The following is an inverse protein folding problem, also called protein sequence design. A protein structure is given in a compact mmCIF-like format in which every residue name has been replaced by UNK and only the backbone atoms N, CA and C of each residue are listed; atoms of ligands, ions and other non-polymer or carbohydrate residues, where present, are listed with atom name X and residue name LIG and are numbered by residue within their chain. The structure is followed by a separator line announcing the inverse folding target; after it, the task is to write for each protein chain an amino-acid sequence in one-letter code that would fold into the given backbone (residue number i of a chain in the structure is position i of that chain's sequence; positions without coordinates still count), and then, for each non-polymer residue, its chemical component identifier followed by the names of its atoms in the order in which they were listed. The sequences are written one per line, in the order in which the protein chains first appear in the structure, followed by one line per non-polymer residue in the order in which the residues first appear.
data_IF_969130626518
#
_entry.id   IF_969130626518
#
_cell.length_a   1.000
_cell.length_b   1.000
_cell.length_c   1.000
_cell.angle_alpha   90.00
_cell.angle_beta   90.00
_cell.angle_gamma   90.00
#
_symmetry.space_group_name_H-M   'P 1'
#
loop_
_entity.id
_entity.type
_entity.pdbx_description
1 polymer ?
#
# COMPACT_ATOMS: atom_id res chain seq x y z
N UNK A 1 12.08 -20.12 -14.20
CA UNK A 1 11.46 -19.04 -15.10
C UNK A 1 11.59 -18.71 -16.40
N UNK A 2 12.52 -17.85 -16.76
CA UNK A 2 13.09 -17.42 -18.04
C UNK A 2 12.59 -18.35 -19.23
N UNK A 3 13.48 -19.82 -19.18
CA UNK A 3 13.12 -21.10 -20.41
C UNK A 3 11.59 -20.94 -20.38
N UNK A 4 11.00 -21.24 -19.17
CA UNK A 4 9.74 -21.77 -19.28
C UNK A 4 8.63 -20.38 -19.91
N UNK A 5 9.09 -18.99 -19.72
CA UNK A 5 8.23 -18.10 -20.51
C UNK A 5 8.57 -18.03 -22.00
N UNK A 6 10.16 -18.55 -22.31
CA UNK A 6 10.47 -18.22 -23.98
C UNK A 6 9.98 -19.81 -24.48
N UNK A 7 10.05 -20.71 -23.87
CA UNK A 7 9.12 -21.56 -24.59
C UNK A 7 7.73 -21.62 -24.96
N UNK A 8 6.77 -20.74 -24.07
CA UNK A 8 5.67 -19.96 -23.71
C UNK A 8 5.28 -18.91 -24.90
N UNK A 9 5.95 -18.27 -24.28
CA UNK A 9 5.59 -17.05 -25.07
C UNK A 9 6.37 -16.30 -25.95
N UNK A 10 7.65 -17.07 -26.39
CA UNK A 10 9.07 -16.26 -27.17
C UNK A 10 9.61 -15.30 -26.93
N UNK A 11 9.51 -15.06 -25.38
CA UNK A 11 10.27 -13.88 -24.82
C UNK A 11 10.36 -14.34 -23.49
N UNK A 12 11.67 -14.40 -22.95
CA UNK A 12 12.13 -14.31 -21.41
C UNK A 12 11.62 -13.53 -20.13
N UNK A 13 11.04 -12.04 -20.68
CA UNK A 13 10.71 -11.36 -19.79
C UNK A 13 8.79 -11.28 -19.46
N UNK A 14 8.15 -12.07 -20.89
CA UNK A 14 7.13 -12.19 -21.00
C UNK A 14 6.37 -13.21 -19.85
N UNK A 15 5.56 -12.62 -19.07
CA UNK A 15 4.94 -13.57 -18.23
C UNK A 15 2.87 -13.54 -18.18
N UNK A 16 2.55 -13.58 -19.73
CA UNK A 16 1.28 -14.31 -20.27
C UNK A 16 0.34 -12.35 -19.93
N UNK A 17 0.73 -11.69 -18.94
CA UNK A 17 -0.11 -10.36 -18.61
C UNK A 17 -0.71 -9.86 -20.27
N UNK A 18 0.53 -9.56 -21.15
CA UNK A 18 0.14 -8.89 -22.78
C UNK A 18 -0.84 -9.80 -23.35
N UNK A 19 -1.03 -10.83 -23.02
CA UNK A 19 -2.11 -11.45 -23.49
C UNK A 19 -3.70 -11.01 -22.57
N UNK A 20 -3.54 -10.80 -22.00
CA UNK A 20 -5.14 -10.18 -21.84
C UNK A 20 -5.73 -9.57 -22.19
N UNK A 21 -6.78 -9.56 -22.39
CA UNK A 21 -7.99 -8.85 -23.28
C UNK A 21 -8.12 -7.12 -22.70
N UNK A 22 -7.15 -7.21 -21.32
CA UNK A 22 -7.47 -5.68 -20.90
C UNK A 22 -6.68 -4.86 -20.91
N UNK A 23 -4.96 -5.74 -21.09
CA UNK A 23 -4.00 -4.77 -21.69
C UNK A 23 -3.61 -4.59 -22.96
N UNK A 24 -4.15 -6.07 -24.03
CA UNK A 24 -4.09 -5.70 -25.81
C UNK A 24 -5.16 -4.87 -26.33
N UNK A 25 -6.13 -4.38 -25.68
CA UNK A 25 -7.07 -3.53 -26.00
C UNK A 25 -6.59 -2.27 -25.33
N UNK A 26 -5.62 -2.03 -24.30
CA UNK A 26 -5.48 -0.36 -23.87
C UNK A 26 -4.82 0.22 -24.48
N UNK A 27 -5.38 1.52 -24.72
CA UNK A 27 -5.02 2.44 -25.27
C UNK A 27 -3.54 3.25 -25.32
N UNK A 28 -2.62 3.04 -24.16
CA UNK A 28 -1.31 3.32 -23.65
C UNK A 28 -0.48 2.12 -22.81
N UNK A 29 -1.29 0.78 -23.34
CA UNK A 29 -0.25 -0.23 -22.82
C UNK A 29 -0.42 -0.41 -21.26
N UNK A 30 0.51 -1.41 -20.84
CA UNK A 30 -0.04 -1.32 -19.41
C UNK A 30 0.90 -0.69 -18.33
N UNK A 31 1.84 0.46 -19.14
CA UNK A 31 1.96 1.36 -17.87
C UNK A 31 2.26 2.30 -18.36
N UNK A 32 1.42 3.54 -17.74
CA UNK A 32 1.93 4.82 -18.67
C UNK A 32 1.39 6.26 -17.79
N UNK A 33 2.12 7.34 -17.50
CA UNK A 33 2.12 8.26 -16.80
C UNK A 33 0.37 8.87 -16.87
N UNK A 34 -0.34 8.78 -18.02
CA UNK A 34 -1.59 9.32 -18.02
C UNK A 34 -2.41 8.14 -16.94
N UNK A 35 -1.88 7.03 -16.52
CA UNK A 35 -2.58 6.62 -15.52
C UNK A 35 -2.04 7.11 -13.72
N UNK A 36 -1.30 7.76 -14.00
CA UNK A 36 -0.44 7.90 -12.43
C UNK A 36 -1.69 8.43 -12.08
N UNK A 37 -2.06 10.23 -11.88
CA UNK A 37 -3.14 10.50 -11.65
C UNK A 37 -4.50 10.10 -11.38
N UNK A 38 -5.34 9.88 -11.95
CA UNK A 38 -6.22 8.65 -11.90
C UNK A 38 -6.37 7.91 -11.01
N UNK A 39 -5.01 6.88 -11.23
CA UNK A 39 -4.63 5.69 -9.75
C UNK A 39 -4.44 6.23 -8.58
N UNK A 40 -3.68 7.42 -8.49
CA UNK A 40 -3.41 8.32 -7.14
C UNK A 40 -4.84 9.01 -6.23
N UNK A 41 -5.61 9.20 -7.38
CA UNK A 41 -6.32 9.52 -6.69
C UNK A 41 -7.73 8.40 -6.07
N UNK A 42 -7.88 7.04 -7.20
CA UNK A 42 -8.30 6.21 -6.72
C UNK A 42 -7.77 5.34 -5.43
N UNK A 43 -6.25 5.22 -4.78
CA UNK A 43 -5.89 5.12 -3.90
C UNK A 43 -6.43 5.50 -2.73
N UNK A 44 -6.74 7.43 -3.15
CA UNK A 44 -7.22 7.84 -1.93
C UNK A 44 -8.52 7.90 -1.51
N UNK A 45 -9.66 7.14 -2.22
CA UNK A 45 -10.87 7.50 -1.94
C UNK A 45 -10.51 6.37 -0.88
N UNK A 46 -11.26 7.03 0.38
CA UNK A 46 -11.81 6.82 2.03
C UNK A 46 -13.11 5.93 1.42
N UNK A 47 -12.81 5.15 2.60
CA UNK A 47 -14.14 4.65 3.48
C UNK A 47 -15.10 5.50 3.93
N UNK A 48 -16.52 4.95 3.22
CA UNK A 48 -17.71 5.79 4.34
C UNK A 48 -18.77 5.18 4.23
N UNK A 49 -19.65 5.49 5.89
CA UNK A 49 -20.47 4.97 6.56
C UNK A 49 -21.88 5.20 5.82
N UNK A 50 -22.79 4.76 5.10
CA UNK A 50 -24.04 5.46 4.72
C UNK A 50 -25.28 5.92 6.32
N UNK A 51 -26.09 6.35 5.28
CA UNK A 51 -27.09 6.70 6.37
C UNK A 51 -27.71 5.68 7.33
N UNK A 52 -27.49 4.46 6.64
CA UNK A 52 -28.35 3.42 7.26
C UNK A 52 -27.12 2.73 7.74
N UNK A 53 -25.94 2.90 8.34
CA UNK A 53 -25.00 2.32 9.46
C UNK A 53 -23.65 1.28 7.96
N UNK A 54 -24.09 0.96 6.74
CA UNK A 54 -23.59 0.56 6.07
C UNK A 54 -21.92 0.67 5.49
N UNK A 55 -21.34 -0.04 5.23
CA UNK A 55 -19.82 0.35 4.92
C UNK A 55 -19.94 0.55 3.43
N UNK A 56 -19.91 1.94 2.18
CA UNK A 56 -19.38 1.95 1.15
C UNK A 56 -17.88 1.90 0.78
N UNK A 57 -17.27 1.34 0.46
CA UNK A 57 -15.79 1.69 -0.52
C UNK A 57 -15.91 0.78 -2.03
N UNK A 58 -15.04 0.85 -2.21
CA UNK A 58 -14.66 0.80 -3.85
C UNK A 58 -13.82 -0.69 -3.82
N UNK A 59 -14.42 -1.54 -4.39
CA UNK A 59 -13.76 -2.79 -4.30
C UNK A 59 -13.07 -2.89 -5.87
N UNK A 60 -13.39 -2.59 -7.07
CA UNK A 60 -12.46 -2.26 -7.97
C UNK A 60 -11.55 -1.75 -8.02
N UNK A 61 -10.00 -2.13 -7.85
CA UNK A 61 -9.01 -0.87 -7.56
C UNK A 61 -9.04 -0.89 -6.22
N UNK A 62 -9.57 -1.41 -5.29
CA UNK A 62 -9.69 -1.08 -4.39
C UNK A 62 -9.84 0.49 -3.49
N UNK A 63 -9.58 0.64 -2.46
CA UNK A 63 -9.59 1.81 -1.16
C UNK A 63 -8.40 1.98 -0.62
N UNK A 64 -8.37 3.37 -0.12
CA UNK A 64 -7.32 4.14 0.77
C UNK A 64 -6.88 3.05 2.04
N UNK A 65 -5.06 2.41 1.42
CA UNK A 65 -4.41 1.48 2.03
C UNK A 65 -4.24 1.64 3.64
N UNK A 66 -4.74 2.81 4.11
CA UNK A 66 -4.37 3.45 5.62
C UNK A 66 -6.01 2.92 6.45
N UNK A 67 -7.01 3.16 5.76
CA UNK A 67 -8.40 2.71 6.26
C UNK A 67 -8.25 1.03 6.34
N UNK A 68 -7.33 0.65 5.92
CA UNK A 68 -7.10 -1.31 6.08
C UNK A 68 -5.47 -1.19 7.09
N UNK A 69 -5.20 -0.30 7.28
CA UNK A 69 -3.98 -0.73 8.31
C UNK A 69 -3.63 1.16 8.54
N UNK A 70 -4.49 1.20 9.33
CA UNK A 70 -4.04 2.35 9.62
C UNK A 70 -3.02 2.67 11.23
N UNK A 71 -2.50 1.08 11.68
CA UNK A 71 -1.11 1.14 12.31
C UNK A 71 -0.17 2.52 11.70
N UNK A 72 0.21 1.81 10.39
CA UNK A 72 0.94 2.76 9.51
C UNK A 72 0.78 4.01 9.41
N UNK A 73 -0.57 4.65 9.31
CA UNK A 73 -0.89 6.08 9.61
C UNK A 73 -0.38 6.63 10.54
N UNK A 74 -0.54 5.91 12.41
CA UNK A 74 -0.04 6.34 13.39
C UNK A 74 1.42 6.61 13.46
N UNK A 75 2.03 5.34 12.75
CA UNK A 75 3.64 5.18 12.67
C UNK A 75 4.06 6.42 12.07
N UNK A 76 3.78 6.85 11.06
CA UNK A 76 3.98 7.75 10.10
C UNK A 76 3.89 9.30 10.97
N UNK A 77 2.57 9.44 11.41
CA UNK A 77 2.55 11.08 12.42
C UNK A 77 3.18 10.89 13.21
N UNK A 78 3.44 9.63 13.98
CA UNK A 78 4.39 9.97 15.17
C UNK A 78 5.81 10.63 15.11
N UNK A 79 6.12 9.70 13.69
CA UNK A 79 7.56 10.16 13.43
C UNK A 79 7.66 11.77 12.72
N UNK A 80 7.04 12.14 11.89
CA UNK A 80 6.73 13.64 11.89
C UNK A 80 6.52 14.30 13.15
N UNK A 81 6.06 14.21 13.93
CA UNK A 81 5.84 14.97 15.04
C UNK A 81 7.32 15.12 16.20
N UNK A 82 7.81 14.21 15.85
CA UNK A 82 9.28 13.63 17.04
C UNK A 82 9.84 14.58 16.37
N UNK A 83 10.20 14.77 14.75
CA UNK A 83 11.22 15.60 14.00
C UNK A 83 10.70 16.90 14.09
N UNK A 84 9.60 17.47 14.17
CA UNK A 84 9.11 18.49 14.28
C UNK A 84 9.71 19.13 16.06
N UNK A 85 9.07 18.18 16.67
CA UNK A 85 9.33 18.79 17.67
C UNK A 85 10.62 18.84 18.43
N UNK A 86 11.66 18.51 18.23
CA UNK A 86 13.84 18.79 18.16
C UNK A 86 13.95 17.75 19.50
N UNK A 87 12.71 17.48 20.04
CA UNK A 87 13.15 15.82 21.18
C UNK A 87 13.96 15.19 20.60
N UNK A 88 15.26 15.18 20.76
CA UNK A 88 15.71 14.15 20.46
C UNK A 88 15.69 12.72 21.15
N UNK A 89 14.90 11.73 21.23
CA UNK A 89 14.83 10.49 21.94
C UNK A 89 16.25 10.27 21.62
N UNK A 90 16.43 9.74 22.99
CA UNK A 90 18.26 8.99 23.42
C UNK A 90 18.56 7.86 21.95
N UNK A 91 19.71 8.73 21.27
CA UNK A 91 19.95 7.77 20.09
C UNK A 91 20.86 6.50 20.31
N UNK A 92 20.18 5.47 19.82
CA UNK A 92 20.86 4.44 19.31
C UNK A 92 21.80 4.52 18.38
N UNK A 93 23.34 4.48 18.79
CA UNK A 93 24.57 4.73 18.06
C UNK A 93 24.73 4.86 17.02
N UNK A 94 24.26 3.57 16.25
CA UNK A 94 24.50 2.62 15.12
C UNK A 94 23.72 2.82 13.71
N UNK A 95 22.54 3.80 13.65
CA UNK A 95 21.82 4.05 12.23
C UNK A 95 21.79 5.13 12.01
N UNK A 96 22.37 5.68 10.63
CA UNK A 96 22.09 7.13 10.44
C UNK A 96 20.93 7.41 10.07
N UNK A 97 19.62 7.34 10.95
CA UNK A 97 18.36 7.55 10.79
C UNK A 97 17.56 8.86 9.93
N UNK A 98 18.02 9.71 9.84
CA UNK A 98 17.48 11.06 8.61
C UNK A 98 17.98 10.54 7.14
N UNK A 99 19.17 9.88 7.08
CA UNK A 99 18.90 9.52 5.75
C UNK A 99 18.31 8.08 5.49
N UNK A 100 18.01 7.08 6.42
CA UNK A 100 17.52 5.63 6.30
C UNK A 100 15.99 6.03 5.68
N UNK A 101 15.84 7.50 6.84
CA UNK A 101 14.02 7.70 7.24
C UNK A 101 14.26 7.98 5.15
N UNK A 102 14.85 9.25 4.86
CA UNK A 102 14.28 9.32 3.31
C UNK A 102 15.00 8.97 2.08
N UNK A 103 15.50 7.62 2.51
CA UNK A 103 15.53 5.78 1.43
C UNK A 103 14.34 5.76 1.70
N UNK A 104 13.97 5.03 2.80
CA UNK A 104 12.23 4.51 3.12
C UNK A 104 11.66 5.46 2.55
N UNK A 105 11.07 6.63 2.53
CA UNK A 105 10.56 7.64 2.35
C UNK A 105 10.54 7.77 0.91
N UNK A 106 11.79 7.95 -0.12
CA UNK A 106 11.76 7.19 -1.32
C UNK A 106 11.32 5.94 -2.21
N UNK A 107 11.84 4.88 -1.59
CA UNK A 107 11.20 3.69 -2.18
C UNK A 107 9.55 3.34 -1.99
N UNK A 108 9.23 4.45 -0.90
CA UNK A 108 7.49 4.08 -0.75
C UNK A 108 7.04 4.85 -1.79
N UNK A 109 7.29 5.69 -1.95
CA UNK A 109 6.95 7.26 -3.23
C UNK A 109 7.11 6.87 -4.36
N UNK A 110 8.62 5.64 -4.74
CA UNK A 110 9.18 5.24 -5.78
C UNK A 110 8.09 4.12 -6.16
N UNK A 111 7.48 3.66 -4.88
CA UNK A 111 6.69 1.93 -5.19
C UNK A 111 5.55 2.38 -5.43
N UNK A 112 4.33 3.41 -4.83
CA UNK A 112 3.54 4.39 -5.05
C UNK A 112 3.53 4.31 -6.60
N UNK A 113 4.05 5.19 -7.13
CA UNK A 113 4.45 5.84 -8.45
C UNK A 113 4.33 5.11 -9.36
N UNK A 114 4.97 3.89 -9.14
CA UNK A 114 5.44 2.64 -10.28
C UNK A 114 4.20 2.06 -10.56
N UNK A 115 3.32 1.79 -9.21
CA UNK A 115 1.76 1.16 -8.97
C UNK A 115 0.81 1.84 -10.01
N UNK A 116 0.92 3.21 -9.34
CA UNK A 116 0.19 3.89 -9.57
C UNK A 116 0.03 4.24 -11.37
N UNK A 117 1.41 4.48 -11.98
CA UNK A 117 1.51 4.24 -13.77
C UNK A 117 1.06 2.46 -14.55
N UNK A 118 0.65 1.65 -13.55
CA UNK A 118 -0.09 0.30 -13.88
C UNK A 118 -1.78 0.68 -14.53
N UNK A 119 -1.76 -0.26 -15.16
CA UNK A 119 -2.99 0.23 -15.72
C UNK A 119 -4.00 0.29 -14.56
N UNK A 120 -4.00 -0.69 -13.92
CA UNK A 120 -5.06 -1.05 -12.67
C UNK A 120 -4.27 -1.16 -11.60
N UNK A 121 -4.69 -1.40 -10.76
CA UNK A 121 -4.33 -0.80 -8.86
C UNK A 121 -4.51 -2.62 -8.59
N UNK A 122 -5.34 -3.48 -9.44
CA UNK A 122 -5.29 -5.07 -8.94
C UNK A 122 -6.32 -5.64 -8.97
N UNK A 123 -7.38 -4.71 -9.57
CA UNK A 123 -9.13 -5.29 -10.00
C UNK A 123 -9.88 -5.59 -8.45
N UNK A 124 -11.01 -6.46 -8.69
CA UNK A 124 -11.46 -6.93 -7.38
C UNK A 124 -10.81 -6.97 -6.27
N UNK A 125 -10.76 -5.90 -5.12
CA UNK A 125 -10.16 -6.43 -4.07
C UNK A 125 -11.08 -5.49 -2.47
N UNK A 126 -10.63 -6.30 -1.95
CA UNK A 126 -10.43 -5.22 -0.58
C UNK A 126 -9.24 -4.78 -0.09
N UNK A 127 -9.47 -3.29 0.49
CA UNK A 127 -8.16 -2.67 0.49
C UNK A 127 -7.59 -2.16 -0.91
N UNK A 128 -6.20 -2.12 -0.70
CA UNK A 128 -5.02 -1.62 -1.56
C UNK A 128 -4.12 -2.87 -1.72
N UNK A 129 -4.15 -3.98 -2.25
CA UNK A 129 -3.79 -4.77 -2.63
C UNK A 129 -2.10 -4.83 -2.91
N UNK A 130 -2.11 -3.67 -3.74
CA UNK A 130 -0.61 -3.76 -4.85
C UNK A 130 -0.21 -2.97 -3.79
N UNK A 131 -0.27 -2.04 -2.80
CA UNK A 131 0.04 -1.38 -1.92
C UNK A 131 0.75 -2.08 -0.34
N UNK A 132 0.61 -3.32 -0.60
CA UNK A 132 1.42 -4.32 0.39
C UNK A 132 3.09 -4.55 0.14
N UNK A 133 3.26 -4.24 -1.16
CA UNK A 133 5.02 -3.63 -1.28
C UNK A 133 5.54 -2.98 -0.37
N UNK A 134 4.81 -1.97 0.09
CA UNK A 134 5.09 -1.04 0.92
C UNK A 134 5.58 -1.52 2.45
N UNK A 135 4.62 -2.98 2.75
CA UNK A 135 4.84 -3.27 3.98
C UNK A 135 6.22 -3.82 4.33
N UNK A 136 7.07 -4.36 3.76
CA UNK A 136 8.60 -4.26 4.38
C UNK A 136 9.22 -2.95 4.89
N UNK A 137 9.16 -2.08 4.14
CA UNK A 137 9.55 -0.54 4.27
C UNK A 137 9.10 0.00 4.98
N UNK A 138 7.64 0.13 5.08
CA UNK A 138 6.98 0.59 6.28
C UNK A 138 7.51 0.02 7.63
N UNK A 139 7.46 -1.65 7.71
CA UNK A 139 8.56 -2.60 8.60
C UNK A 139 9.14 -2.19 9.45
N UNK A 140 10.59 -1.69 8.61
CA UNK A 140 12.01 -1.26 8.83
C UNK A 140 11.63 -0.34 9.46
N UNK A 141 10.95 1.01 8.62
CA UNK A 141 10.20 2.54 9.25
C UNK A 141 10.08 1.96 10.80
N UNK A 142 9.46 1.53 11.47
CA UNK A 142 8.59 0.80 12.53
C UNK A 142 9.84 0.37 13.57
N UNK A 143 10.87 -0.94 12.97
CA UNK A 143 11.95 -1.38 13.86
C UNK A 143 12.93 -0.47 13.73
N UNK A 144 13.33 0.25 12.30
CA UNK A 144 14.31 1.49 13.16
C UNK A 144 14.24 2.56 14.22
N UNK A 145 12.93 2.48 14.87
CA UNK A 145 13.16 3.13 15.83
C UNK A 145 12.79 2.85 17.17
N UNK A 146 14.06 3.24 18.56
CA UNK A 146 14.54 2.67 19.30
C UNK A 146 13.10 2.82 20.11
N UNK A 147 13.14 1.36 20.78
CA UNK A 147 11.80 1.93 21.94
C UNK A 147 9.99 2.13 21.91
N UNK A 148 9.68 2.46 20.69
CA UNK A 148 7.98 2.44 20.66
C UNK A 148 7.78 0.82 21.18
N UNK A 149 7.21 1.13 22.23
CA UNK A 149 6.13 0.09 22.85
C UNK A 149 4.43 0.34 22.28
N UNK A 150 4.04 -0.32 21.62
CA UNK A 150 2.13 -0.12 21.71
C UNK A 150 1.41 0.52 22.92
N UNK A 151 1.21 1.30 22.78
CA UNK A 151 0.20 1.82 24.12
C UNK A 151 -1.03 0.99 23.85
N UNK A 152 -1.86 1.25 24.79
CA UNK A 152 -3.42 0.69 24.57
C UNK A 152 -4.18 1.29 22.95
N UNK A 153 -3.78 2.96 22.87
CA UNK A 153 -4.63 3.29 21.57
C UNK A 153 -4.06 2.56 20.02
N UNK A 154 -3.14 2.05 20.26
CA UNK A 154 -2.38 1.16 19.34
C UNK A 154 -2.50 -0.06 18.97
N UNK A 155 -2.43 -0.71 20.32
CA UNK A 155 -3.33 -2.09 20.04
C UNK A 155 -5.08 -2.13 20.22
N UNK A 156 -5.58 -0.99 20.24
CA UNK A 156 -7.54 -1.07 19.94
C UNK A 156 -6.94 -0.67 18.23
N UNK A 157 -6.18 0.25 17.67
CA UNK A 157 -6.49 0.53 15.99
C UNK A 157 -5.79 -0.58 15.35
N UNK A 158 -4.83 -1.96 16.15
CA UNK A 158 -4.49 -3.22 15.49
C UNK A 158 -5.66 -4.31 15.33
N UNK A 159 -6.30 -4.17 16.81
CA UNK A 159 -7.33 -4.89 16.44
C UNK A 159 -8.63 -5.16 16.02
N UNK A 160 -9.04 -3.67 15.59
CA UNK A 160 -9.67 -2.95 14.66
C UNK A 160 -9.37 -2.97 13.33
N UNK A 161 -8.66 -3.11 13.13
CA UNK A 161 -7.98 -3.30 11.86
C UNK A 161 -7.95 -4.95 11.57
N UNK A 162 -7.24 -5.51 12.11
CA UNK A 162 -7.71 -7.09 12.24
C UNK A 162 -9.51 -7.05 11.82
N UNK A 163 -10.09 -6.62 12.82
CA UNK A 163 -11.77 -7.12 12.41
C UNK A 163 -12.54 -6.42 10.56
N UNK A 164 -11.99 -5.10 10.57
CA UNK A 164 -12.34 -4.99 9.40
C UNK A 164 -11.95 -5.74 8.45
N UNK A 165 -10.39 -6.16 8.73
CA UNK A 165 -9.85 -6.94 7.09
C UNK A 165 -10.61 -8.48 7.02
N UNK A 166 -11.05 -8.80 8.45
CA UNK A 166 -11.61 -10.15 8.41
C UNK A 166 -13.01 -9.70 8.06
N UNK A 167 -14.02 -8.97 8.38
CA UNK A 167 -15.02 -8.27 7.68
C UNK A 167 -14.94 -8.43 5.89
N UNK A 168 -13.80 -7.72 5.75
CA UNK A 168 -13.48 -7.71 4.14
C UNK A 168 -13.20 -9.13 3.41
N UNK A 169 -12.34 -9.89 4.25
CA UNK A 169 -12.28 -11.30 4.01
C UNK A 169 -13.67 -11.80 3.18
N UNK A 170 -14.33 -11.92 4.27
CA UNK A 170 -15.68 -12.53 4.46
C UNK A 170 -16.65 -11.97 3.24
N UNK A 171 -16.41 -10.71 3.48
CA UNK A 171 -17.50 -9.62 2.35
C UNK A 171 -16.54 -10.10 0.91
N UNK A 172 -15.83 -10.23 1.04
CA UNK A 172 -15.23 -10.84 -0.66
C UNK A 172 -15.25 -11.99 -1.29
N UNK A 173 -15.83 -13.03 0.26
CA UNK A 173 -16.11 -14.31 -0.71
C UNK A 173 -17.49 -14.44 -1.18
N UNK A 174 -18.38 -13.68 -0.69
CA UNK A 174 -19.62 -13.68 -0.95
C UNK A 174 -20.34 -12.92 -1.72
N UNK A 175 -19.24 -11.66 -2.49
CA UNK A 175 -19.43 -11.31 -3.80
C UNK A 175 -19.20 -11.80 -4.99
#
# INVERSE_FOLDING_TARGET
MMVYNWVRFGSVVEFGHNYLPEFTRAEHGQFSLRYLLPNLRQLLRPVTLDAQGQLHFEQFNGFLFFAANPLFLLAMSRGVAVSLSGHAEPRRENLPLPAAGWCIAAACALLTALTCMHRTLGGWQFGARYMVDLFPWLLIWFMARPAWRPGAGAKTLCGMAVLFNLYGAVFMLGA
#
